data_IF_096230754378
#
_entry.id   IF_096230754378
#
_cell.length_a   1.000
_cell.length_b   1.000
_cell.length_c   1.000
_cell.angle_alpha   90.00
_cell.angle_beta   90.00
_cell.angle_gamma   90.00
#
_symmetry.space_group_name_H-M   'P 1'
#
loop_
_entity.id
_entity.type
_entity.pdbx_description
1 polymer ?
#
# COMPACT_ATOMS: atom_id res chain seq x y z
N UNK A 1 -10.23 -6.01 -3.55
CA UNK A 1 -9.83 -5.20 -4.63
C UNK A 1 -9.69 -6.20 -5.70
N UNK A 2 -9.80 -5.15 -6.96
CA UNK A 2 -9.45 -5.89 -8.48
C UNK A 2 -7.93 -5.92 -8.54
N UNK A 3 -7.46 -6.80 -9.38
CA UNK A 3 -5.75 -6.83 -9.68
C UNK A 3 -5.42 -5.56 -10.09
N UNK A 4 -5.99 -4.31 -11.47
CA UNK A 4 -4.90 -3.85 -11.29
C UNK A 4 -4.99 -2.61 -9.82
N UNK A 5 -5.77 -2.56 -9.29
CA UNK A 5 -5.68 -1.55 -7.72
C UNK A 5 -4.60 -2.53 -6.93
N UNK A 6 -4.68 -3.54 -7.19
CA UNK A 6 -3.20 -4.22 -6.48
C UNK A 6 -2.25 -4.02 -6.89
N UNK A 7 -1.77 -4.00 -8.33
CA UNK A 7 -0.84 -3.78 -9.08
C UNK A 7 -0.72 -2.51 -8.72
N UNK A 8 -1.08 -0.97 -9.18
CA UNK A 8 -1.23 0.63 -8.61
C UNK A 8 -0.84 0.56 -6.96
N UNK A 9 -1.44 -0.27 -6.21
CA UNK A 9 -1.11 -0.09 -4.77
C UNK A 9 0.51 -0.62 -4.53
N UNK A 10 0.64 -1.90 -5.61
CA UNK A 10 2.16 -2.60 -5.13
C UNK A 10 3.49 -1.12 -5.95
N UNK A 11 3.06 -0.79 -7.41
CA UNK A 11 3.68 -0.16 -7.88
C UNK A 11 4.16 1.24 -6.87
N UNK A 12 3.18 1.76 -5.91
CA UNK A 12 3.33 2.52 -5.10
C UNK A 12 4.20 2.89 -3.98
N UNK A 13 3.66 1.51 -3.33
CA UNK A 13 4.34 0.97 -1.98
C UNK A 13 5.49 0.86 -2.41
N UNK A 14 5.90 0.19 -3.59
CA UNK A 14 7.86 0.54 -4.22
C UNK A 14 8.22 1.25 -4.33
N UNK A 15 7.54 2.17 -5.06
CA UNK A 15 8.42 3.51 -5.35
C UNK A 15 8.39 4.21 -3.91
N UNK A 16 7.53 4.70 -3.12
CA UNK A 16 8.17 5.63 -1.70
C UNK A 16 8.42 4.77 -1.08
N UNK A 17 8.15 3.35 -0.77
CA UNK A 17 9.71 2.93 0.08
C UNK A 17 11.04 2.60 -0.36
N UNK A 18 11.08 3.09 -1.50
CA UNK A 18 12.91 3.43 -2.34
C UNK A 18 13.04 4.95 -1.75
N UNK A 19 12.22 5.54 -1.93
CA UNK A 19 12.35 6.89 -1.65
C UNK A 19 12.48 7.58 -0.61
N UNK A 20 11.52 6.90 0.14
CA UNK A 20 11.52 7.58 1.78
C UNK A 20 12.04 6.48 2.96
N UNK A 21 12.99 6.83 2.91
CA UNK A 21 13.73 5.79 4.16
C UNK A 21 13.82 6.23 5.76
N UNK A 22 13.10 5.38 6.62
CA UNK A 22 13.05 5.95 7.83
C UNK A 22 13.91 6.16 8.77
N UNK A 23 13.98 7.67 9.63
CA UNK A 23 14.86 8.14 10.33
C UNK A 23 14.80 7.70 11.46
N UNK A 24 13.93 7.45 12.15
CA UNK A 24 13.56 7.08 13.81
C UNK A 24 12.82 5.78 14.09
N UNK A 25 13.01 5.22 15.37
CA UNK A 25 12.18 3.77 15.54
C UNK A 25 10.87 3.73 15.26
N UNK A 26 9.77 4.32 15.61
CA UNK A 26 8.32 4.89 14.55
C UNK A 26 8.50 4.99 13.29
N UNK A 27 9.18 4.92 12.56
CA UNK A 27 9.16 5.17 11.44
C UNK A 27 9.61 3.80 11.00
N UNK A 28 10.66 3.46 11.21
CA UNK A 28 11.15 2.32 11.24
C UNK A 28 10.33 1.04 11.01
N UNK A 29 9.73 0.89 12.23
CA UNK A 29 8.13 0.19 12.41
C UNK A 29 7.08 0.17 11.60
N UNK A 30 6.59 1.35 11.04
CA UNK A 30 5.76 1.72 10.31
C UNK A 30 6.51 1.15 8.88
N UNK A 31 7.71 1.45 8.22
CA UNK A 31 7.72 1.09 6.92
C UNK A 31 8.25 -0.67 6.95
N UNK A 32 8.66 -1.72 8.01
CA UNK A 32 8.64 -2.52 7.97
C UNK A 32 7.54 -3.29 7.76
N UNK A 33 6.16 -2.45 8.60
CA UNK A 33 5.01 -3.25 8.29
C UNK A 33 4.63 -2.95 7.18
N UNK A 34 5.04 -1.97 6.70
CA UNK A 34 4.59 -1.51 4.98
C UNK A 34 4.64 -2.56 3.75
N UNK A 35 6.47 -2.67 4.58
CA UNK A 35 7.28 -3.58 3.21
C UNK A 35 6.69 -4.61 3.09
N UNK A 36 6.52 -5.47 4.65
CA UNK A 36 5.34 -6.98 5.04
C UNK A 36 4.54 -6.62 3.67
N UNK A 37 3.78 -5.77 3.98
CA UNK A 37 2.36 -5.66 3.17
C UNK A 37 2.52 -5.67 1.72
N UNK A 38 3.68 -4.89 1.39
CA UNK A 38 3.85 -4.66 0.03
C UNK A 38 4.34 -6.00 -0.99
N UNK A 39 5.32 -7.02 0.08
CA UNK A 39 5.86 -8.17 -0.36
C UNK A 39 4.52 -9.30 -0.09
N UNK A 40 3.83 -9.34 0.39
CA UNK A 40 2.37 -9.93 0.53
C UNK A 40 1.38 -9.74 -0.57
N UNK A 41 1.20 -8.15 -1.07
CA UNK A 41 0.62 -8.20 -2.70
C UNK A 41 1.19 -8.52 -3.37
N UNK A 42 2.73 -8.53 -3.45
CA UNK A 42 3.67 -9.07 -4.71
C UNK A 42 3.36 -10.32 -4.74
N UNK A 43 3.48 -11.64 -3.76
CA UNK A 43 3.13 -12.79 -3.61
C UNK A 43 1.80 -13.02 -4.13
N UNK A 44 0.96 -11.83 -4.03
CA UNK A 44 -0.70 -12.94 -4.06
C UNK A 44 -1.12 -12.30 -5.71
N UNK A 45 -0.21 -11.41 -6.31
CA UNK A 45 0.08 -11.12 -7.72
C UNK A 45 0.41 -12.04 -8.28
N UNK A 46 1.60 -12.71 -7.55
CA UNK A 46 2.50 -13.78 -8.58
C UNK A 46 1.35 -15.21 -8.43
N UNK A 47 0.74 -15.39 -7.69
CA UNK A 47 -0.13 -16.44 -7.57
C UNK A 47 -0.99 -16.11 -8.12
N UNK A 48 -1.75 -15.54 -8.14
CA UNK A 48 -3.16 -15.22 -9.33
C UNK A 48 -2.27 -15.57 -10.89
N UNK A 49 -0.77 -15.50 -11.50
CA UNK A 49 -0.52 -15.73 -12.93
C UNK A 49 -0.68 -16.78 -13.06
N UNK A 50 -0.73 -18.00 -11.86
CA UNK A 50 -0.53 -19.25 -12.07
C UNK A 50 -2.27 -19.99 -11.40
N UNK A 51 -3.22 -19.48 -11.18
CA UNK A 51 -4.12 -19.85 -10.37
C UNK A 51 -5.54 -19.01 -11.29
N UNK A 52 -5.64 -19.65 -12.21
CA UNK A 52 -7.11 -18.91 -12.93
C UNK A 52 -8.17 -18.96 -11.95
N UNK A 53 -8.34 -19.48 -10.57
CA UNK A 53 -9.75 -19.00 -9.83
C UNK A 53 -9.42 -17.47 -9.47
N UNK A 54 -9.50 -16.42 -9.86
CA UNK A 54 -10.41 -14.87 -9.56
C UNK A 54 -10.54 -14.36 -7.95
N UNK A 55 -9.44 -15.07 -7.33
CA UNK A 55 -9.41 -14.48 -5.84
C UNK A 55 -8.59 -13.49 -5.05
N UNK A 56 -8.61 -12.31 -6.03
CA UNK A 56 -7.95 -11.25 -6.09
C UNK A 56 -8.54 -10.37 -4.87
N UNK A 57 -9.05 -11.06 -4.16
CA UNK A 57 -9.82 -10.34 -2.29
C UNK A 57 -8.20 -10.28 -1.34
N UNK A 58 -7.35 -9.05 -1.47
CA UNK A 58 -6.54 -9.07 -0.37
C UNK A 58 -7.81 -8.11 0.71
N UNK A 59 -7.57 -8.67 1.70
CA UNK A 59 -8.20 -8.75 3.27
C UNK A 59 -7.25 -7.96 4.15
N UNK A 60 -7.30 -6.49 4.28
CA UNK A 60 -5.90 -6.18 5.34
C UNK A 60 -6.25 -6.90 6.80
N UNK A 61 -5.73 -7.51 7.25
CA UNK A 61 -5.87 -7.05 9.22
C UNK A 61 -5.87 -5.66 9.73
N UNK A 62 -5.96 -5.52 11.13
CA UNK A 62 -6.18 -4.11 11.68
C UNK A 62 -4.96 -3.69 11.53
N UNK A 63 -3.58 -4.15 11.95
CA UNK A 63 -2.95 -3.90 11.68
C UNK A 63 -1.87 -3.25 10.42
N UNK A 64 -2.26 -3.80 9.74
CA UNK A 64 -1.48 -3.83 8.48
C UNK A 64 -2.61 -2.37 7.78
N UNK A 65 -3.92 -2.43 8.23
CA UNK A 65 -4.83 -1.37 7.86
C UNK A 65 -4.54 0.23 8.54
N UNK A 66 -3.78 -0.14 9.62
CA UNK A 66 -3.26 1.05 10.54
C UNK A 66 -2.00 1.60 10.19
N UNK A 67 -1.29 0.56 10.07
CA UNK A 67 0.23 0.89 9.69
C UNK A 67 0.38 1.62 8.42
N UNK A 68 -0.80 1.03 6.83
CA UNK A 68 -0.72 1.50 5.74
C UNK A 68 -1.30 2.92 5.81
N UNK A 69 -2.27 3.20 6.64
CA UNK A 69 -2.84 4.39 6.74
C UNK A 69 -2.07 5.77 7.47
N UNK A 70 -0.99 5.22 8.17
CA UNK A 70 -0.19 6.32 9.17
C UNK A 70 0.89 6.40 8.04
N UNK A 71 1.41 5.43 7.72
CA UNK A 71 2.57 5.64 6.85
C UNK A 71 2.14 6.14 5.55
N UNK A 72 1.37 6.23 4.64
CA UNK A 72 0.50 6.75 3.71
C UNK A 72 0.01 8.35 3.95
N UNK A 73 -0.52 8.47 4.98
CA UNK A 73 -0.31 9.63 5.59
C UNK A 73 0.58 10.61 5.33
N UNK A 74 2.17 10.42 6.01
CA UNK A 74 3.28 10.82 6.48
C UNK A 74 3.91 11.12 5.55
N UNK A 75 3.74 10.16 4.01
CA UNK A 75 4.34 10.55 2.83
C UNK A 75 3.57 11.37 1.29
N UNK A 76 2.25 11.21 1.77
CA UNK A 76 1.57 11.71 0.98
C UNK A 76 1.42 13.36 0.49
N UNK A 77 1.90 14.22 1.40
CA UNK A 77 2.47 15.62 0.72
C UNK A 77 3.63 15.22 -0.16
N UNK A 78 4.40 14.63 0.07
CA UNK A 78 5.94 14.59 -0.95
C UNK A 78 5.90 13.78 -1.48
N UNK A 79 4.92 12.94 -1.89
CA UNK A 79 4.36 12.37 -3.00
C UNK A 79 3.36 12.90 -4.04
N UNK A 80 2.49 13.87 -3.61
CA UNK A 80 1.94 14.85 -4.36
C UNK A 80 2.73 15.89 -5.08
N UNK A 81 3.71 16.36 -4.40
CA UNK A 81 4.78 17.58 -4.90
C UNK A 81 5.76 16.58 -5.97
N UNK A 82 5.87 15.20 -5.48
CA UNK A 82 6.52 14.75 -7.36
C UNK A 82 6.06 14.43 -8.49
N UNK A 83 5.07 14.62 -8.41
CA UNK A 83 4.67 15.27 -9.62
C UNK A 83 3.97 13.89 -10.36
N UNK A 84 4.63 12.58 -9.91
CA UNK A 84 4.36 11.19 -10.81
C UNK A 84 3.59 10.43 -9.83
N UNK A 85 2.95 9.35 -10.73
CA UNK A 85 1.70 8.30 -9.74
C UNK A 85 0.40 8.93 -9.67
N UNK A 86 0.42 9.90 -10.64
CA UNK A 86 -1.35 10.29 -10.11
C UNK A 86 -2.59 9.17 -10.42
N UNK A 87 -2.08 7.72 -11.41
CA UNK A 87 -2.94 6.92 -11.05
C UNK A 87 -3.35 5.91 -9.73
N UNK A 88 -2.07 5.85 -9.32
CA UNK A 88 -1.22 5.08 -8.09
C UNK A 88 -1.70 5.70 -7.05
N UNK A 89 -1.55 6.85 -7.15
CA UNK A 89 -2.03 7.95 -5.54
C UNK A 89 -3.86 7.76 -5.72
N UNK A 90 -4.54 7.96 -6.22
CA UNK A 90 -6.30 7.89 -6.53
C UNK A 90 -6.31 6.68 -5.96
N UNK A 91 -5.96 5.43 -6.18
CA UNK A 91 -6.10 4.06 -6.14
C UNK A 91 -6.02 3.92 -4.35
N UNK A 92 -4.12 4.77 -3.66
CA UNK A 92 -4.28 4.48 -2.94
C UNK A 92 -5.19 5.02 -2.17
N UNK A 93 -5.48 6.74 -2.26
CA UNK A 93 -6.33 7.42 -1.17
C UNK A 93 -7.73 6.35 -1.66
N UNK A 94 -8.19 5.77 -2.41
CA UNK A 94 -9.62 4.96 -2.11
C UNK A 94 -9.68 4.19 -1.33
N UNK A 95 -8.06 3.46 -1.00
CA UNK A 95 -8.29 2.41 -0.50
C UNK A 95 -7.77 2.94 1.34
N UNK A 96 -7.09 4.01 1.38
CA UNK A 96 -7.20 5.00 2.74
C UNK A 96 -8.58 5.28 2.87
N UNK A 97 -9.45 5.74 2.80
CA UNK A 97 -10.17 6.31 3.05
C UNK A 97 -11.76 5.23 3.11
N UNK A 98 -11.37 3.71 2.79
CA UNK A 98 -12.22 2.63 2.84
C UNK A 98 -11.73 2.02 4.15
N UNK A 99 -10.38 2.11 4.43
CA UNK A 99 -9.75 2.32 5.94
C UNK A 99 -10.00 2.70 6.80
N UNK A 100 -10.28 4.13 6.50
CA UNK A 100 -10.56 5.30 7.55
C UNK A 100 -12.16 4.54 8.04
N UNK A 101 -12.97 4.43 6.78
CA UNK A 101 -14.80 3.85 7.16
C UNK A 101 -14.73 2.73 7.83
N UNK A 102 -13.83 2.20 7.96
CA UNK A 102 -13.53 0.84 8.83
C UNK A 102 -13.55 0.65 10.06
N UNK A 103 -12.63 1.59 10.03
CA UNK A 103 -11.90 1.92 11.74
C UNK A 103 -11.22 2.99 12.15
N UNK A 104 -12.60 3.79 11.90
CA UNK A 104 -12.72 5.28 12.69
C UNK A 104 -13.57 5.45 13.40
#
# INVERSE_FOLDING_TARGET
MTQRRLEALHILLTAALKTFLPADIPEKLLYELVDKLNDRIRAKMKKSLYDNRQGYSLKLNSVEAKALYCWYRHIELSMKEAGHYTYEMIVANDIIHLIDKEYA
#
